data_IF_603646239532
#
_entry.id   IF_603646239532
#
_cell.length_a   1.000
_cell.length_b   1.000
_cell.length_c   1.000
_cell.angle_alpha   90.00
_cell.angle_beta   90.00
_cell.angle_gamma   90.00
#
_symmetry.space_group_name_H-M   'P 1'
#
loop_
_entity.id
_entity.type
_entity.pdbx_description
1 polymer ?
#
# COMPACT_ATOMS: atom_id res chain seq x y z
N UNK A 1 3.98 -12.72 -18.23
CA UNK A 1 3.16 -11.83 -19.06
C UNK A 1 1.84 -12.34 -18.41
N UNK A 2 0.54 -11.97 -19.32
CA UNK A 2 -0.85 -11.97 -18.61
C UNK A 2 -1.24 -13.20 -19.15
N UNK A 3 -2.02 -13.72 -18.82
CA UNK A 3 -3.70 -14.79 -19.38
C UNK A 3 -4.43 -13.83 -20.45
N UNK A 4 -4.79 -14.17 -21.33
CA UNK A 4 -5.89 -13.88 -22.54
C UNK A 4 -6.92 -12.98 -21.63
N UNK A 5 -7.65 -13.80 -20.24
CA UNK A 5 -8.94 -12.89 -19.97
C UNK A 5 -8.51 -12.19 -18.91
N UNK A 6 -7.33 -11.42 -18.70
CA UNK A 6 -6.87 -10.26 -17.80
C UNK A 6 -7.47 -9.00 -18.15
N UNK A 7 -8.22 -8.73 -17.07
CA UNK A 7 -8.35 -6.99 -17.34
C UNK A 7 -7.93 -5.78 -17.29
N UNK A 8 -7.35 -5.20 -18.08
CA UNK A 8 -6.51 -3.85 -18.23
C UNK A 8 -8.04 -2.88 -17.23
N UNK A 9 -7.42 -1.92 -16.68
CA UNK A 9 -7.74 -0.51 -16.32
C UNK A 9 -7.37 0.54 -17.01
N UNK A 10 -8.19 1.04 -18.53
CA UNK A 10 -7.40 2.37 -19.18
C UNK A 10 -7.67 3.30 -18.03
N UNK A 11 -6.94 4.11 -19.05
CA UNK A 11 -7.03 5.83 -18.45
C UNK A 11 -8.26 6.68 -18.29
N UNK A 12 -9.24 6.22 -19.70
CA UNK A 12 -10.50 6.58 -19.25
C UNK A 12 -11.20 5.90 -18.84
N UNK A 13 -10.91 5.61 -17.98
CA UNK A 13 -11.88 4.39 -16.95
C UNK A 13 -12.50 3.12 -17.32
N UNK A 14 -12.29 2.69 -18.78
CA UNK A 14 -13.02 1.78 -19.71
C UNK A 14 -12.35 0.45 -18.75
N UNK A 15 -12.83 -0.95 -18.70
CA UNK A 15 -11.91 -2.01 -18.90
C UNK A 15 -12.36 -2.79 -19.64
N UNK A 16 -10.66 -3.67 -20.39
CA UNK A 16 -10.70 -4.40 -21.44
C UNK A 16 -10.04 -5.72 -21.43
N UNK A 17 -10.42 -6.66 -21.93
CA UNK A 17 -9.66 -8.15 -21.37
C UNK A 17 -8.13 -7.76 -22.18
N UNK A 18 -6.78 -8.04 -22.09
CA UNK A 18 -6.00 -7.55 -22.68
C UNK A 18 -5.87 -8.62 -24.34
N UNK A 19 -6.11 -10.32 -23.75
CA UNK A 19 -6.31 -10.44 -25.18
C UNK A 19 -6.68 -10.40 -26.53
N UNK A 20 -8.36 -10.08 -25.87
CA UNK A 20 -9.65 -9.26 -27.07
C UNK A 20 -9.00 -8.42 -28.00
N UNK A 21 -8.11 -7.28 -26.50
CA UNK A 21 -7.64 -6.21 -27.50
C UNK A 21 -6.09 -6.14 -28.27
N UNK A 22 -5.10 -7.04 -27.91
CA UNK A 22 -3.95 -7.09 -28.22
C UNK A 22 -4.49 -7.73 -29.78
N UNK A 23 -4.93 -9.06 -29.34
CA UNK A 23 -4.97 -10.04 -30.92
C UNK A 23 -5.79 -9.00 -32.10
N UNK A 24 -6.74 -8.15 -31.61
CA UNK A 24 -7.21 -7.09 -32.65
C UNK A 24 -6.63 -5.81 -33.10
N UNK A 25 -5.78 -5.65 -31.87
CA UNK A 25 -4.82 -4.57 -32.87
C UNK A 25 -3.91 -5.08 -33.79
N UNK A 26 -3.09 -6.30 -33.50
CA UNK A 26 -2.47 -6.85 -34.03
C UNK A 26 -2.94 -7.53 -35.37
N UNK A 27 -4.19 -7.81 -35.25
CA UNK A 27 -4.73 -8.63 -36.89
C UNK A 27 -5.45 -7.17 -37.83
N UNK A 28 -5.49 -5.68 -37.14
CA UNK A 28 -5.46 -4.73 -37.53
C UNK A 28 -4.39 -4.44 -38.52
N UNK A 29 -3.32 -4.11 -37.94
CA UNK A 29 -2.36 -3.83 -38.33
C UNK A 29 -1.27 -4.63 -39.24
N UNK A 30 -1.13 -5.56 -39.58
CA UNK A 30 -0.60 -6.77 -40.00
C UNK A 30 0.60 -6.21 -40.57
N UNK A 31 0.93 -5.06 -41.25
CA UNK A 31 1.90 -4.65 -41.71
C UNK A 31 3.01 -4.31 -40.97
N UNK A 32 2.37 -3.51 -39.52
CA UNK A 32 3.60 -2.77 -39.17
C UNK A 32 3.60 -3.65 -37.82
N UNK A 33 3.80 -5.12 -37.54
CA UNK A 33 3.92 -6.14 -36.54
C UNK A 33 5.29 -6.43 -36.91
N UNK A 34 6.23 -6.50 -35.47
CA UNK A 34 7.33 -7.25 -35.67
C UNK A 34 7.39 -8.26 -35.06
N UNK A 35 8.07 -9.08 -35.82
CA UNK A 35 8.14 -10.91 -35.70
C UNK A 35 9.16 -10.93 -34.95
N UNK A 36 9.15 -11.40 -33.23
CA UNK A 36 9.99 -11.84 -32.54
C UNK A 36 10.16 -13.50 -32.86
N UNK A 37 10.89 -13.82 -32.34
CA UNK A 37 11.49 -15.75 -31.85
C UNK A 37 10.12 -15.85 -30.78
N UNK A 38 8.96 -16.69 -31.11
CA UNK A 38 7.83 -16.86 -30.31
C UNK A 38 6.65 -15.49 -30.06
N UNK A 39 6.78 -14.42 -30.46
CA UNK A 39 6.67 -13.40 -30.01
C UNK A 39 5.79 -12.68 -31.24
N UNK A 40 5.10 -11.67 -31.47
CA UNK A 40 4.71 -10.77 -32.26
C UNK A 40 4.44 -9.51 -31.27
N UNK A 41 4.80 -8.63 -31.82
CA UNK A 41 4.68 -6.72 -31.43
C UNK A 41 4.39 -6.30 -31.88
N UNK A 42 3.61 -4.93 -31.14
CA UNK A 42 3.33 -4.01 -32.21
C UNK A 42 3.33 -2.41 -31.55
N UNK A 43 3.82 -1.33 -32.02
CA UNK A 43 3.91 -0.53 -31.71
C UNK A 43 2.57 0.49 -31.19
N UNK A 44 2.09 1.01 -30.60
CA UNK A 44 0.62 1.69 -29.94
C UNK A 44 1.15 2.99 -29.76
N UNK A 45 0.32 4.09 -29.59
CA UNK A 45 0.10 5.35 -29.25
C UNK A 45 -1.35 5.96 -28.57
N UNK A 46 -2.25 5.27 -29.04
CA UNK A 46 -3.85 5.33 -28.67
C UNK A 46 -4.15 4.84 -27.38
N UNK A 47 -3.62 3.62 -26.45
CA UNK A 47 -3.80 3.31 -25.18
C UNK A 47 -3.22 4.20 -24.08
N UNK A 48 -3.81 4.80 -23.27
CA UNK A 48 -3.72 4.92 -21.89
C UNK A 48 -3.83 4.24 -21.08
N UNK A 49 -2.85 4.35 -19.71
CA UNK A 49 -2.70 3.46 -18.93
C UNK A 49 -2.81 4.20 -17.79
N UNK A 50 -2.62 3.23 -16.78
CA UNK A 50 -2.37 4.03 -15.28
C UNK A 50 -1.14 3.13 -14.69
N UNK A 51 0.37 4.45 -15.31
CA UNK A 51 1.57 3.96 -14.63
C UNK A 51 1.28 3.79 -13.31
N UNK A 52 2.58 3.24 -12.27
CA UNK A 52 2.71 3.31 -10.78
C UNK A 52 4.17 3.87 -11.23
N UNK A 53 4.05 5.36 -10.47
CA UNK A 53 5.69 5.51 -10.02
C UNK A 53 5.77 5.39 -8.61
N UNK A 54 6.83 4.24 -8.31
CA UNK A 54 7.41 3.39 -7.86
C UNK A 54 8.17 4.59 -6.07
N UNK A 55 8.48 5.71 -7.34
CA UNK A 55 9.73 6.27 -5.86
C UNK A 55 8.93 7.72 -5.05
N UNK A 56 7.84 8.04 -6.56
CA UNK A 56 6.49 8.87 -5.70
C UNK A 56 5.37 8.42 -5.04
N UNK A 57 5.06 7.05 -5.17
CA UNK A 57 4.00 6.12 -4.90
C UNK A 57 2.59 6.84 -5.41
N UNK A 58 2.91 7.50 -6.11
CA UNK A 58 1.57 8.12 -6.83
C UNK A 58 1.08 7.13 -8.22
N UNK A 59 0.18 7.38 -8.77
CA UNK A 59 -0.85 7.08 -9.98
C UNK A 59 -0.15 8.36 -11.25
N UNK A 60 0.23 7.71 -12.20
CA UNK A 60 0.53 8.47 -13.46
C UNK A 60 -0.27 7.86 -14.96
N UNK A 61 -0.80 9.13 -15.43
CA UNK A 61 -1.42 8.63 -16.66
C UNK A 61 0.15 8.56 -17.82
N UNK A 62 -0.40 7.61 -18.77
CA UNK A 62 0.93 7.24 -19.23
C UNK A 62 0.27 6.95 -20.99
N UNK A 63 1.30 7.02 -21.76
CA UNK A 63 0.53 6.01 -23.46
C UNK A 63 1.43 4.48 -23.22
N UNK A 64 0.91 3.75 -23.83
CA UNK A 64 1.59 1.84 -23.75
C UNK A 64 2.34 2.29 -25.44
N UNK A 65 3.65 1.92 -24.97
CA UNK A 65 5.20 2.16 -26.13
C UNK A 65 4.08 1.39 -27.39
N UNK A 66 4.10 -0.22 -26.83
CA UNK A 66 3.46 -1.36 -27.28
C UNK A 66 2.77 -2.41 -26.71
N UNK A 67 2.04 -2.96 -27.58
CA UNK A 67 1.64 -4.33 -27.04
C UNK A 67 2.24 -5.63 -27.50
N UNK A 68 2.36 -6.50 -26.55
CA UNK A 68 2.68 -7.95 -27.46
C UNK A 68 2.03 -9.29 -27.39
N UNK A 69 2.09 -9.89 -27.86
CA UNK A 69 1.72 -11.39 -27.57
C UNK A 69 2.87 -12.70 -27.76
N UNK A 70 3.06 -13.48 -26.65
CA UNK A 70 3.90 -14.34 -26.36
C UNK A 70 3.47 -16.07 -26.53
N UNK A 71 4.53 -17.11 -27.52
CA UNK A 71 3.47 -18.12 -27.19
C UNK A 71 3.51 -18.53 -25.76
N UNK A 72 1.60 -19.17 -25.56
CA UNK A 72 2.15 -18.89 -24.23
C UNK A 72 2.72 -20.37 -23.33
N UNK A 73 2.75 -20.88 -22.28
CA UNK A 73 3.64 -22.03 -21.60
C UNK A 73 2.93 -22.65 -21.17
N UNK A 74 3.15 -24.26 -21.10
CA UNK A 74 1.89 -24.84 -20.69
C UNK A 74 1.09 -25.02 -19.55
N UNK A 75 1.46 -24.43 -18.29
CA UNK A 75 0.89 -24.19 -17.44
C UNK A 75 0.57 -22.18 -17.24
N UNK A 76 -0.39 -22.10 -16.06
CA UNK A 76 -0.21 -20.77 -15.46
C UNK A 76 0.01 -20.61 -13.72
N UNK A 77 -0.14 -19.49 -13.57
CA UNK A 77 -0.15 -19.28 -11.97
C UNK A 77 -1.38 -18.22 -11.75
N UNK A 78 -2.11 -18.46 -11.27
CA UNK A 78 -3.24 -17.97 -10.37
C UNK A 78 -3.08 -17.57 -8.91
N UNK A 79 -3.20 -16.16 -8.60
CA UNK A 79 -3.26 -15.64 -7.45
C UNK A 79 -4.36 -15.39 -7.00
N UNK A 80 -4.83 -15.28 -6.20
CA UNK A 80 -5.90 -14.47 -5.15
C UNK A 80 -5.50 -13.42 -3.89
N UNK A 81 -5.96 -12.61 -4.12
CA UNK A 81 -5.67 -11.08 -2.76
C UNK A 81 -6.22 -10.94 -1.64
N UNK A 82 -6.07 -10.45 -0.85
CA UNK A 82 -7.52 -9.98 0.53
C UNK A 82 -8.10 -8.81 0.13
N UNK A 83 -8.08 -8.61 -1.05
CA UNK A 83 -9.12 -7.68 -1.66
C UNK A 83 -10.25 -8.07 -2.53
N UNK A 84 -9.90 -9.79 -2.83
CA UNK A 84 -10.69 -10.33 -3.37
C UNK A 84 -10.42 -10.79 -4.90
N UNK A 85 -9.70 -10.13 -5.66
CA UNK A 85 -8.79 -10.23 -6.92
C UNK A 85 -8.39 -11.02 -6.97
N UNK A 86 -8.00 -11.48 -8.58
CA UNK A 86 -7.92 -12.87 -8.83
C UNK A 86 -6.81 -11.75 -10.34
N UNK A 87 -4.99 -12.46 -10.13
CA UNK A 87 -5.08 -12.36 -11.42
C UNK A 87 -4.28 -13.38 -12.10
N UNK A 88 -4.08 -13.73 -13.16
CA UNK A 88 -3.52 -15.37 -13.62
C UNK A 88 -2.66 -14.84 -14.92
N UNK A 89 -1.27 -15.21 -14.53
CA UNK A 89 0.20 -14.73 -15.08
C UNK A 89 1.28 -15.88 -15.41
N UNK A 90 2.04 -15.66 -16.22
CA UNK A 90 2.87 -16.59 -16.35
C UNK A 90 3.53 -17.27 -15.35
N UNK A 91 4.38 -18.60 -14.76
CA UNK A 91 5.22 -18.97 -14.24
C UNK A 91 6.09 -17.47 -13.68
N UNK A 92 7.09 -17.17 -14.61
CA UNK A 92 8.12 -16.37 -14.64
C UNK A 92 7.45 -14.91 -14.39
N UNK A 93 6.04 -14.63 -14.80
CA UNK A 93 6.16 -13.39 -14.32
C UNK A 93 6.14 -12.77 -13.04
N UNK A 94 7.11 -11.34 -12.95
CA UNK A 94 7.25 -11.19 -11.56
C UNK A 94 5.95 -9.88 -10.95
N UNK A 95 5.59 -10.58 -9.47
CA UNK A 95 4.82 -9.78 -8.98
C UNK A 95 5.27 -8.96 -7.56
N UNK A 96 4.86 -7.88 -7.63
CA UNK A 96 5.40 -6.74 -6.43
C UNK A 96 5.29 -7.36 -5.26
N UNK A 97 6.02 -7.29 -4.54
CA UNK A 97 6.01 -7.83 -2.94
C UNK A 97 6.81 -7.09 -1.99
N UNK A 98 6.16 -6.93 -0.99
CA UNK A 98 7.30 -6.37 0.00
C UNK A 98 7.55 -7.51 1.47
N UNK A 99 9.35 -7.81 1.27
CA UNK A 99 9.95 -8.45 1.63
C UNK A 99 11.15 -7.88 2.52
N UNK A 100 11.73 -8.17 3.42
CA UNK A 100 12.54 -7.50 4.06
C UNK A 100 12.51 -6.27 4.19
N UNK A 101 11.83 -5.14 4.46
CA UNK A 101 11.89 -4.28 4.43
C UNK A 101 11.88 -2.98 3.16
N UNK A 102 11.63 -3.94 2.36
CA UNK A 102 11.40 -3.47 0.77
C UNK A 102 10.65 -3.99 0.13
N UNK A 103 10.29 -3.37 -1.22
CA UNK A 103 9.17 -3.83 -1.97
C UNK A 103 10.38 -4.22 -3.34
N UNK A 104 10.26 -5.35 -3.52
CA UNK A 104 10.71 -6.68 -4.50
C UNK A 104 10.09 -7.41 -5.40
N UNK A 105 10.43 -7.54 -6.74
CA UNK A 105 9.90 -8.25 -7.72
C UNK A 105 10.12 -9.69 -7.46
N UNK A 106 9.02 -10.70 -7.36
CA UNK A 106 9.20 -12.15 -7.10
C UNK A 106 8.48 -13.09 -8.36
N UNK A 107 8.87 -13.85 -9.18
CA UNK A 107 8.79 -14.93 -9.88
C UNK A 107 7.10 -15.77 -9.34
N UNK A 108 5.92 -15.47 -10.15
CA UNK A 108 4.63 -15.79 -9.49
C UNK A 108 4.50 -17.42 -9.05
N UNK A 109 5.37 -18.11 -9.65
CA UNK A 109 5.88 -19.58 -9.39
C UNK A 109 6.50 -19.40 -7.62
N UNK A 110 7.10 -19.11 -7.38
CA UNK A 110 7.32 -18.31 -6.18
C UNK A 110 6.83 -18.02 -5.21
N UNK A 111 5.67 -17.37 -5.43
CA UNK A 111 4.69 -16.76 -4.37
C UNK A 111 4.13 -17.48 -3.78
N UNK A 112 4.10 -17.53 -1.98
CA UNK A 112 3.18 -18.37 -1.23
C UNK A 112 2.06 -17.65 -0.78
N UNK A 113 0.90 -18.51 -0.31
CA UNK A 113 0.03 -18.02 0.46
C UNK A 113 0.56 -17.51 1.82
N UNK A 114 0.30 -15.87 1.91
CA UNK A 114 0.96 -15.01 3.00
C UNK A 114 1.92 -14.16 2.81
N UNK A 115 2.43 -14.69 1.62
CA UNK A 115 3.31 -13.14 1.02
C UNK A 115 2.23 -12.20 1.05
N UNK A 116 2.75 -10.54 0.66
CA UNK A 116 2.38 -9.35 0.80
C UNK A 116 2.35 -8.55 -0.45
N UNK A 117 1.59 -8.49 -1.45
CA UNK A 117 1.82 -7.98 -2.81
C UNK A 117 1.56 -6.19 -2.38
N UNK A 118 1.68 -5.71 -3.38
CA UNK A 118 1.62 -4.32 -3.81
C UNK A 118 0.12 -4.03 -4.38
N UNK A 119 0.10 -2.69 -3.28
CA UNK A 119 -1.69 -2.41 -3.81
C UNK A 119 -1.50 -1.01 -3.77
N UNK A 120 -2.65 -0.33 -3.98
CA UNK A 120 -2.88 1.10 -3.98
C UNK A 120 -4.37 1.29 -3.35
N UNK A 121 -4.37 2.58 -2.51
CA UNK A 121 -5.56 3.48 -2.22
C UNK A 121 -6.58 3.82 -3.12
N UNK A 122 -6.34 4.26 -4.03
CA UNK A 122 -7.39 4.94 -5.19
C UNK A 122 -6.92 5.01 -6.53
N UNK A 123 -7.36 5.38 -7.35
CA UNK A 123 -7.31 5.55 -8.66
C UNK A 123 -7.16 6.74 -9.06
N UNK A 124 -6.82 7.54 -9.54
CA UNK A 124 -6.73 8.84 -9.92
C UNK A 124 -7.75 9.35 -11.06
N UNK A 125 -8.46 8.49 -11.84
CA UNK A 125 -10.00 8.13 -12.84
C UNK A 125 -11.14 8.55 -12.15
N UNK A 126 -11.86 8.75 -12.40
CA UNK A 126 -13.39 8.26 -12.65
C UNK A 126 -13.63 7.00 -13.01
N UNK A 127 -14.44 6.04 -12.69
CA UNK A 127 -14.54 4.62 -13.24
C UNK A 127 -16.17 4.10 -12.35
N UNK A 128 -16.84 3.82 -13.45
CA UNK A 128 -18.50 3.24 -13.48
C UNK A 128 -18.82 2.48 -12.38
N UNK A 129 -19.72 2.27 -11.79
CA UNK A 129 -20.18 1.35 -10.42
C UNK A 129 -21.09 1.41 -10.52
N UNK A 130 -22.16 0.49 -10.25
CA UNK A 130 -23.27 0.29 -9.45
C UNK A 130 -23.28 -0.69 -8.25
N UNK A 131 -23.33 -0.20 -7.05
CA UNK A 131 -23.95 -0.56 -5.97
C UNK A 131 -25.29 -1.89 -5.93
N UNK A 132 -24.90 -2.91 -5.33
CA UNK A 132 -26.31 -3.78 -5.15
C UNK A 132 -25.62 -4.41 -3.51
N UNK A 133 -26.55 -4.84 -3.07
CA UNK A 133 -26.32 -5.55 -2.24
C UNK A 133 -25.95 -6.89 -1.63
N UNK A 134 -25.72 -7.94 -3.35
CA UNK A 134 -25.37 -9.33 -3.27
C UNK A 134 -25.75 -8.46 -5.12
N UNK A 135 -24.19 -9.37 -5.81
CA UNK A 135 -23.53 -9.55 -7.20
C UNK A 135 -23.62 -10.81 -7.34
N UNK A 136 -24.44 -11.55 -8.59
CA UNK A 136 -24.30 -13.03 -8.90
C UNK A 136 -22.96 -12.70 -10.10
N UNK A 137 -23.44 -11.65 -10.71
CA UNK A 137 -21.93 -12.20 -11.63
C UNK A 137 -20.67 -11.06 -10.93
N UNK A 138 -19.29 -11.67 -11.24
CA UNK A 138 -18.33 -11.59 -10.42
C UNK A 138 -17.65 -10.48 -11.03
N UNK A 139 -18.01 -10.28 -12.20
CA UNK A 139 -17.66 -9.38 -12.66
C UNK A 139 -18.60 -7.70 -12.35
N UNK A 140 -19.31 -7.55 -12.17
CA UNK A 140 -20.04 -6.34 -11.77
C UNK A 140 -19.98 -6.21 -10.21
N UNK A 141 -19.17 -7.03 -9.51
CA UNK A 141 -18.51 -6.43 -8.07
C UNK A 141 -17.54 -6.48 -8.31
N UNK A 142 -16.99 -6.89 -8.92
CA UNK A 142 -15.53 -5.79 -9.77
C UNK A 142 -15.73 -4.37 -10.13
N UNK A 143 -16.45 -3.93 -10.64
CA UNK A 143 -16.98 -2.77 -11.71
C UNK A 143 -17.15 -1.71 -10.45
N UNK A 144 -18.01 -2.21 -9.71
CA UNK A 144 -18.50 -1.82 -7.90
C UNK A 144 -17.16 -1.56 -7.58
N UNK A 145 -16.32 -2.54 -7.07
CA UNK A 145 -15.41 -2.08 -6.61
C UNK A 145 -14.14 -1.20 -6.99
N UNK A 146 -13.88 -0.88 -8.03
CA UNK A 146 -13.02 -0.20 -8.72
C UNK A 146 -13.65 1.25 -8.97
N UNK A 147 -15.31 1.47 -8.94
CA UNK A 147 -15.41 2.43 -9.09
C UNK A 147 -15.29 2.96 -7.21
N UNK A 148 -15.62 2.07 -5.92
CA UNK A 148 -15.00 2.31 -4.80
C UNK A 148 -14.01 2.73 -4.78
N UNK A 149 -12.60 2.37 -5.00
CA UNK A 149 -11.26 2.78 -5.48
C UNK A 149 -11.11 4.01 -6.03
N UNK A 150 -12.18 4.23 -7.49
CA UNK A 150 -12.16 5.79 -8.10
C UNK A 150 -12.63 7.22 -7.11
N UNK A 151 -13.41 6.21 -5.96
CA UNK A 151 -13.80 7.60 -4.59
C UNK A 151 -12.79 7.18 -3.36
N UNK A 152 -11.86 6.69 -3.76
CA UNK A 152 -10.64 6.88 -2.52
C UNK A 152 -11.13 5.53 -1.40
N UNK A 153 -12.08 4.58 -1.44
CA UNK A 153 -12.55 3.90 -0.97
C UNK A 153 -11.93 2.07 -0.90
N UNK A 154 -10.95 1.80 -0.03
CA UNK A 154 -10.85 0.41 -0.44
C UNK A 154 -11.59 -0.48 0.26
N UNK A 155 -11.66 -1.17 -0.84
CA UNK A 155 -12.56 -2.55 -0.15
C UNK A 155 -11.93 -4.11 -0.61
N UNK A 156 -13.62 -4.69 -0.02
CA UNK A 156 -13.08 -6.59 -0.52
C UNK A 156 -14.07 -7.14 -1.33
N UNK A 157 -14.09 -8.29 -2.04
CA UNK A 157 -15.21 -8.71 -2.64
C UNK A 157 -14.89 -10.15 -1.22
N UNK A 158 -16.07 -10.23 -1.78
CA UNK A 158 -16.21 -11.62 -0.79
C UNK A 158 -17.19 -12.37 -1.52
N UNK A 159 -16.77 -13.89 -1.72
CA UNK A 159 -18.09 -14.60 -2.24
C UNK A 159 -18.87 -15.54 -0.92
N UNK A 160 -20.24 -15.28 -1.03
CA UNK A 160 -21.20 -16.20 -0.10
C UNK A 160 -22.11 -17.28 -0.81
N UNK A 161 -21.41 -18.36 -1.41
CA UNK A 161 -22.09 -19.08 -2.42
C UNK A 161 -22.57 -18.96 -3.60
N UNK A 162 -23.58 -19.04 -4.39
CA UNK A 162 -23.37 -17.79 -5.74
C UNK A 162 -23.10 -16.83 -5.91
N UNK A 163 -23.20 -15.96 -4.88
CA UNK A 163 -23.48 -14.57 -4.60
C UNK A 163 -21.57 -13.92 -4.38
N UNK A 164 -21.78 -12.57 -4.55
CA UNK A 164 -20.78 -11.73 -4.09
C UNK A 164 -20.89 -10.42 -3.51
N UNK A 165 -20.44 -10.09 -2.47
CA UNK A 165 -20.38 -9.15 -1.78
C UNK A 165 -19.38 -8.11 -1.28
N UNK A 166 -19.67 -6.63 -1.69
CA UNK A 166 -17.92 -5.74 -2.10
C UNK A 166 -18.15 -5.15 -0.61
N UNK A 167 -17.78 -5.09 0.59
CA UNK A 167 -17.58 -4.69 1.57
C UNK A 167 -16.52 -3.69 1.90
N UNK A 168 -16.26 -2.53 2.21
CA UNK A 168 -15.22 -1.90 2.83
C UNK A 168 -14.39 -2.32 3.20
N UNK A 169 -12.85 -1.92 3.07
CA UNK A 169 -12.08 -2.53 3.68
C UNK A 169 -11.01 -1.66 4.39
N UNK A 170 -10.16 -2.16 5.35
CA UNK A 170 -9.22 -1.14 5.73
C UNK A 170 -8.04 -1.21 5.13
N UNK A 171 -7.19 -0.17 5.05
CA UNK A 171 -5.46 -0.68 4.55
C UNK A 171 -5.12 -1.49 5.66
N UNK A 172 -4.05 -1.41 5.06
CA UNK A 172 -2.92 -2.76 6.20
C UNK A 172 -1.44 -2.14 5.89
N UNK A 173 -0.69 -1.59 6.63
CA UNK A 173 1.10 -1.69 6.07
C UNK A 173 1.75 -2.64 6.93
N UNK A 174 2.80 -3.16 6.02
CA UNK A 174 4.17 -3.78 6.48
C UNK A 174 4.59 -3.35 8.29
N UNK A 175 4.96 -4.09 9.32
CA UNK A 175 4.92 -3.52 10.53
C UNK A 175 6.36 -3.18 10.10
N UNK A 176 7.37 -3.17 10.03
CA UNK A 176 8.47 -2.55 9.13
C UNK A 176 8.00 -0.87 8.88
N UNK A 177 7.13 -0.55 8.18
CA UNK A 177 6.38 0.61 7.84
C UNK A 177 6.08 1.28 8.77
N UNK A 178 5.65 0.68 10.27
CA UNK A 178 4.46 1.17 11.65
C UNK A 178 5.93 1.42 12.52
N UNK A 179 6.98 1.05 12.42
CA UNK A 179 8.21 0.88 13.41
C UNK A 179 8.64 2.16 13.77
N UNK A 180 8.78 3.35 12.76
CA UNK A 180 8.46 4.59 13.25
C UNK A 180 7.59 5.48 14.30
N UNK A 181 6.14 5.16 13.91
CA UNK A 181 5.31 5.31 14.65
C UNK A 181 4.99 4.88 16.30
N UNK A 182 6.11 3.31 16.23
CA UNK A 182 6.38 2.37 17.90
C UNK A 182 7.25 3.60 18.36
N UNK A 183 8.27 3.90 17.78
CA UNK A 183 9.38 4.51 18.45
C UNK A 183 9.00 5.99 18.64
N UNK A 184 8.27 6.67 17.83
CA UNK A 184 7.55 8.38 18.62
C UNK A 184 6.81 7.95 19.86
N UNK A 185 5.97 6.60 19.67
CA UNK A 185 5.23 6.81 20.73
C UNK A 185 6.13 6.17 22.26
N UNK A 186 7.22 5.44 22.22
CA UNK A 186 8.00 5.09 23.40
C UNK A 186 8.93 6.19 23.41
N UNK A 187 9.37 7.26 22.69
CA UNK A 187 9.40 8.66 22.88
C UNK A 187 8.86 9.37 23.68
N UNK A 188 7.55 8.96 23.46
CA UNK A 188 6.77 10.36 24.25
C UNK A 188 5.86 9.37 25.31
N UNK A 189 6.63 8.20 26.01
CA UNK A 189 6.26 7.21 26.74
C UNK A 189 4.16 6.70 26.92
N UNK A 190 3.99 6.92 25.62
CA UNK A 190 2.83 6.37 24.56
C UNK A 190 2.53 4.77 24.96
N UNK A 191 1.98 4.20 26.07
CA UNK A 191 1.67 2.89 26.69
C UNK A 191 0.70 2.19 25.33
N UNK A 192 1.19 1.03 24.73
CA UNK A 192 0.24 0.32 24.03
C UNK A 192 -0.11 -0.71 25.00
N UNK A 193 -1.81 -0.62 24.37
CA UNK A 193 -2.65 -1.82 24.98
C UNK A 193 -2.07 -3.08 24.37
N UNK A 194 -2.63 -4.51 24.88
CA UNK A 194 -2.23 -5.85 24.69
C UNK A 194 -2.50 -5.94 23.30
N UNK A 195 -3.66 -5.31 22.78
CA UNK A 195 -3.89 -5.99 21.48
C UNK A 195 -3.29 -4.99 20.39
N UNK A 196 -2.77 -3.70 20.53
CA UNK A 196 -1.62 -2.99 19.86
C UNK A 196 -0.75 -3.71 19.87
N UNK A 197 -0.03 -4.12 20.75
CA UNK A 197 1.32 -5.09 21.06
C UNK A 197 1.12 -5.91 20.19
N UNK A 198 -0.14 -7.31 20.28
CA UNK A 198 0.12 -8.07 19.23
C UNK A 198 -0.57 -8.07 18.06
N UNK A 199 -0.72 -6.85 17.65
CA UNK A 199 -0.78 -6.12 16.44
C UNK A 199 -0.04 -5.62 15.52
N UNK A 200 0.44 -5.05 16.41
CA UNK A 200 2.15 -4.17 15.75
C UNK A 200 3.38 -5.78 15.36
N UNK A 201 3.39 -6.83 16.21
CA UNK A 201 3.86 -7.73 15.80
C UNK A 201 3.77 -8.87 14.38
N UNK A 202 2.61 -8.59 14.26
CA UNK A 202 1.95 -9.41 12.83
C UNK A 202 2.67 -8.43 11.72
N UNK A 203 2.77 -9.66 10.53
CA UNK A 203 3.30 -8.90 8.97
C UNK A 203 3.05 -7.80 8.62
N UNK A 204 1.11 -7.62 8.74
CA UNK A 204 0.37 -6.83 8.71
C UNK A 204 0.06 -6.25 9.70
N UNK A 205 0.13 -4.74 9.73
CA UNK A 205 -1.05 -3.65 11.30
C UNK A 205 -2.19 -3.57 10.28
N UNK A 206 -3.44 -3.77 10.76
CA UNK A 206 -4.36 -2.74 10.35
C UNK A 206 -4.19 -1.18 10.81
N UNK A 207 -5.37 -0.60 9.74
CA UNK A 207 -5.22 0.91 9.75
C UNK A 207 -5.51 1.37 10.83
N UNK A 208 -6.80 0.95 11.72
CA UNK A 208 -7.84 1.43 12.80
C UNK A 208 -6.88 1.25 13.72
N UNK A 209 -6.29 0.66 14.22
CA UNK A 209 -4.78 -0.06 15.06
C UNK A 209 -3.73 1.24 15.52
N UNK A 210 -3.42 1.59 13.85
CA UNK A 210 -2.59 2.41 13.75
C UNK A 210 -3.19 3.71 14.04
N UNK A 211 -4.05 4.06 13.02
CA UNK A 211 -4.74 5.41 13.82
C UNK A 211 -5.52 5.63 15.37
N UNK A 212 -5.71 4.56 16.00
CA UNK A 212 -6.01 4.47 17.11
C UNK A 212 -4.69 4.65 18.54
N UNK A 213 -3.41 4.53 17.85
CA UNK A 213 -2.24 4.55 18.44
C UNK A 213 -1.58 5.97 18.20
N UNK A 214 -2.06 6.52 16.25
CA UNK A 214 -1.29 7.82 16.37
C UNK A 214 -2.10 8.79 17.31
N UNK A 215 -3.71 8.86 17.25
CA UNK A 215 -3.76 9.68 17.97
C UNK A 215 -3.69 10.31 19.39
N UNK A 216 -3.51 9.04 20.00
CA UNK A 216 -2.90 8.88 21.02
C UNK A 216 -1.43 9.60 21.49
N UNK A 217 -0.48 9.19 20.28
CA UNK A 217 0.73 9.79 20.25
C UNK A 217 0.35 11.65 19.91
N UNK A 218 -0.08 12.08 19.03
CA UNK A 218 0.04 13.35 19.27
C UNK A 218 -1.06 14.11 20.14
N UNK A 219 -2.53 13.33 20.97
CA UNK A 219 -2.87 14.04 21.76
C UNK A 219 -1.59 13.96 23.30
N UNK A 220 -0.54 13.09 22.92
CA UNK A 220 0.33 12.99 24.25
C UNK A 220 1.78 14.39 23.54
N UNK A 221 1.82 14.76 23.04
CA UNK A 221 2.75 16.10 22.51
C UNK A 221 2.22 16.98 22.76
N UNK A 222 0.70 17.33 22.29
CA UNK A 222 -0.33 18.28 22.53
C UNK A 222 -0.43 18.23 24.33
N UNK A 223 -0.40 17.42 24.81
CA UNK A 223 -0.20 17.47 26.67
C UNK A 223 1.09 17.75 27.20
N UNK A 224 1.99 17.54 26.20
CA UNK A 224 3.19 17.39 26.60
C UNK A 224 3.64 19.55 26.47
N UNK A 225 3.39 20.05 25.49
CA UNK A 225 3.40 21.14 24.78
C UNK A 225 2.47 22.11 26.03
N UNK A 226 1.42 22.12 26.33
CA UNK A 226 0.81 22.66 27.42
C UNK A 226 0.84 22.76 28.28
N UNK A 227 1.89 21.49 28.67
CA UNK A 227 1.80 21.14 30.15
C UNK A 227 3.15 22.12 30.57
N UNK A 228 4.05 21.97 29.79
CA UNK A 228 5.14 22.71 29.52
C UNK A 228 5.17 24.27 29.71
N UNK A 229 4.27 24.73 29.61
CA UNK A 229 4.06 26.47 29.39
C UNK A 229 3.29 26.40 30.94
N UNK A 230 2.23 25.89 31.43
CA UNK A 230 1.16 26.14 32.27
C UNK A 230 1.92 25.72 33.55
N UNK A 231 1.86 24.21 33.85
CA UNK A 231 2.59 23.33 35.04
C UNK A 231 3.98 22.40 34.32
N UNK A 232 5.01 23.03 34.24
CA UNK A 232 6.21 22.65 34.17
C UNK A 232 6.49 21.30 35.35
N UNK A 233 5.84 21.56 36.35
CA UNK A 233 6.43 20.93 37.29
C UNK A 233 5.86 18.98 37.15
N UNK A 234 4.41 19.03 36.68
CA UNK A 234 3.86 18.27 35.47
C UNK A 234 4.07 17.44 34.50
N UNK A 235 4.99 18.52 33.60
CA UNK A 235 5.00 18.20 32.30
C UNK A 235 6.32 17.18 32.53
N UNK A 236 7.43 17.32 33.52
CA UNK A 236 8.49 16.85 34.29
C UNK A 236 7.99 15.00 34.63
N UNK A 237 7.21 14.74 35.29
CA UNK A 237 6.65 13.43 35.63
C UNK A 237 5.97 12.83 33.87
N UNK A 238 5.96 13.23 32.93
CA UNK A 238 5.96 13.01 31.83
C UNK A 238 6.97 12.23 30.60
N UNK A 239 8.58 12.92 31.38
CA UNK A 239 9.45 13.23 31.24
C UNK A 239 10.68 11.79 31.65
N UNK A 240 10.89 10.71 31.03
CA UNK A 240 11.71 10.09 31.52
C UNK A 240 13.17 10.81 31.87
N UNK A 241 12.78 10.43 34.14
CA UNK A 241 13.96 10.80 34.95
C UNK A 241 15.25 10.43 34.28
N UNK A 242 15.59 9.67 33.42
CA UNK A 242 17.00 9.14 33.59
C UNK A 242 18.07 10.00 32.74
N UNK A 243 17.32 10.81 31.76
CA UNK A 243 17.97 11.91 30.81
C UNK A 243 18.44 13.18 31.37
N UNK A 244 17.61 13.82 32.23
CA UNK A 244 17.83 14.63 33.21
C UNK A 244 19.02 15.14 33.75
N UNK A 245 19.82 14.12 34.28
CA UNK A 245 21.02 14.44 35.28
C UNK A 245 22.10 14.37 34.35
N UNK A 246 22.04 13.53 33.11
CA UNK A 246 23.16 13.81 32.16
C UNK A 246 23.32 14.98 31.20
N UNK A 247 22.43 15.56 31.28
CA UNK A 247 22.47 16.73 30.40
C UNK A 247 22.29 18.24 31.37
N UNK A 248 21.66 18.40 32.13
CA UNK A 248 21.41 19.37 33.15
C UNK A 248 22.40 18.94 34.12
N UNK A 249 23.00 18.34 34.97
CA UNK A 249 23.58 18.59 36.08
C UNK A 249 22.54 18.33 37.23
N UNK A 250 21.55 18.23 37.19
CA UNK A 250 19.97 18.09 38.09
C UNK A 250 19.33 17.45 37.84
N UNK A 251 19.12 16.85 39.65
CA UNK A 251 18.52 15.27 40.13
C UNK A 251 16.95 16.01 39.52
N UNK A 252 15.99 14.41 39.18
CA UNK A 252 14.97 15.29 38.86
C UNK A 252 14.05 15.19 40.30
N UNK A 253 14.62 15.41 41.07
CA UNK A 253 14.10 15.73 42.62
C UNK A 253 13.98 16.88 43.10
N UNK A 254 15.31 17.56 42.55
CA UNK A 254 15.95 19.20 42.86
C UNK A 254 15.11 20.11 41.37
N UNK A 255 14.75 19.11 40.47
CA UNK A 255 14.51 19.98 39.45
C UNK A 255 12.89 20.19 39.60
N UNK A 256 11.95 18.67 40.31
CA UNK A 256 10.90 19.33 40.44
C UNK A 256 10.19 20.51 41.29
N UNK A 257 11.08 19.86 42.48
CA UNK A 257 10.90 21.24 43.69
C UNK A 257 11.19 22.87 42.80
N UNK A 258 11.84 22.66 41.95
CA UNK A 258 12.30 24.34 42.08
C UNK A 258 11.02 24.57 40.62
N UNK A 259 10.70 24.02 40.17
CA UNK A 259 9.60 23.86 38.91
C UNK A 259 8.14 24.39 40.13
N UNK A 260 8.04 23.47 40.72
CA UNK A 260 7.21 23.84 41.49
C UNK A 260 6.94 25.25 42.58
N UNK A 261 8.38 25.69 42.86
CA UNK A 261 8.69 26.99 43.06
C UNK A 261 8.57 27.80 42.06
N UNK A 262 8.18 27.83 40.81
CA UNK A 262 8.28 29.11 39.45
C UNK A 262 9.43 29.49 39.19
N UNK A 263 10.43 28.55 39.74
CA UNK A 263 11.42 28.95 38.99
C UNK A 263 12.12 29.08 37.24
N UNK A 264 11.96 29.97 36.82
CA UNK A 264 12.29 30.41 35.42
C UNK A 264 13.11 29.64 34.69
N UNK A 265 14.47 29.54 35.64
CA UNK A 265 15.69 28.66 34.71
C UNK A 265 15.10 27.15 35.05
N UNK A 266 14.46 26.49 35.94
CA UNK A 266 13.96 25.28 35.42
C UNK A 266 13.12 25.24 35.03
N UNK A 267 12.17 26.49 35.20
CA UNK A 267 10.73 25.81 33.71
C UNK A 267 11.46 26.03 32.31
N UNK A 268 12.36 26.75 32.16
CA UNK A 268 13.47 26.73 30.71
C UNK A 268 13.91 25.28 30.52
N UNK A 269 14.96 24.77 31.41
CA UNK A 269 15.27 23.41 31.29
C UNK A 269 13.75 22.46 31.04
N UNK A 270 12.73 22.45 31.91
CA UNK A 270 11.77 21.55 31.75
C UNK A 270 11.15 21.48 30.01
N UNK A 271 10.43 23.14 29.74
CA UNK A 271 10.34 23.33 27.98
C UNK A 271 11.28 23.25 27.19
N UNK A 272 12.63 23.36 27.48
CA UNK A 272 13.79 22.63 26.47
C UNK A 272 13.69 21.11 26.22
N UNK A 273 13.53 20.43 27.09
CA UNK A 273 13.60 18.57 27.65
C UNK A 273 12.57 18.53 26.76
N UNK A 274 10.93 19.10 26.90
CA UNK A 274 9.75 18.71 26.14
C UNK A 274 10.00 18.65 24.39
N UNK A 275 10.63 19.62 24.48
CA UNK A 275 10.63 20.67 22.65
C UNK A 275 11.45 19.53 21.82
N UNK A 276 12.50 19.14 22.32
CA UNK A 276 13.80 18.16 22.31
C UNK A 276 13.04 16.50 21.98
N UNK A 277 12.33 15.97 23.03
CA UNK A 277 11.40 15.06 23.04
C UNK A 277 10.40 15.09 22.13
N UNK A 278 9.85 16.30 21.57
CA UNK A 278 8.75 16.14 20.96
C UNK A 278 9.40 16.59 19.23
N UNK A 279 10.84 17.02 19.08
CA UNK A 279 11.26 17.29 17.88
C UNK A 279 11.20 15.67 17.67
N UNK A 280 12.19 14.86 18.32
CA UNK A 280 12.49 13.41 18.24
C UNK A 280 11.63 12.46 17.77
N UNK A 281 10.35 13.05 18.58
CA UNK A 281 9.00 12.03 18.02
C UNK A 281 8.29 12.07 16.51
N UNK A 282 8.67 13.73 16.37
CA UNK A 282 8.38 14.17 14.71
C UNK A 282 9.27 13.85 13.86
N UNK A 283 10.33 13.85 13.85
CA UNK A 283 11.19 13.04 13.14
C UNK A 283 10.65 11.71 12.45
N UNK A 284 10.12 10.78 14.14
CA UNK A 284 10.34 9.29 13.84
C UNK A 284 8.73 9.76 12.85
N UNK A 285 7.84 10.36 12.87
CA UNK A 285 6.51 10.31 12.61
C UNK A 285 6.34 10.82 11.24
N UNK A 286 7.75 11.83 10.86
CA UNK A 286 7.58 12.10 9.39
C UNK A 286 8.30 10.83 8.60
N UNK A 287 9.17 10.30 8.99
CA UNK A 287 9.14 8.68 8.24
C UNK A 287 7.97 7.80 7.65
N UNK A 288 7.30 7.84 9.13
CA UNK A 288 5.95 6.93 9.09
C UNK A 288 5.06 7.71 8.23
N UNK A 289 4.96 9.12 8.11
CA UNK A 289 3.99 9.26 7.39
C UNK A 289 4.13 9.74 5.33
N UNK A 290 5.43 9.77 5.41
CA UNK A 290 5.80 9.16 4.30
C UNK A 290 5.29 7.93 3.60
N UNK A 291 5.15 6.87 4.03
CA UNK A 291 3.97 5.92 3.79
C UNK A 291 2.65 6.39 3.92
N UNK A 292 2.28 6.60 5.03
CA UNK A 292 1.12 6.45 5.27
C UNK A 292 -0.04 7.85 4.69
N UNK A 293 0.70 8.60 4.44
CA UNK A 293 0.27 9.70 3.31
C UNK A 293 -0.01 9.19 1.81
N UNK A 294 1.16 8.11 1.61
CA UNK A 294 1.41 7.68 -0.07
C UNK A 294 0.12 6.97 -0.38
N UNK A 295 -0.24 7.11 -1.91
CA UNK A 295 -1.15 5.78 -2.58
C UNK A 295 -0.66 4.98 -2.86
N UNK A 296 -0.38 4.25 -1.40
CA UNK A 296 0.37 2.71 -1.55
C UNK A 296 -1.02 1.92 -0.48
N UNK A 297 -1.24 0.70 -0.61
CA UNK A 297 -2.06 -0.61 0.64
C UNK A 297 -0.92 -1.92 -0.17
N UNK A 298 -1.14 -2.97 0.96
CA UNK A 298 -0.79 -3.87 1.13
C UNK A 298 -1.41 -4.97 1.54
N UNK A 299 -1.66 -6.09 0.18
CA UNK A 299 -2.42 -6.89 0.13
C UNK A 299 -1.72 -8.01 0.72
N UNK A 300 -2.22 -9.21 1.44
CA UNK A 300 -1.65 -10.82 1.68
C UNK A 300 -2.51 -11.95 0.44
N UNK A 301 -1.34 -12.16 0.11
CA UNK A 301 -1.43 -13.72 -1.31
C UNK A 301 -2.76 -14.55 -0.24
N UNK A 302 -3.60 -14.84 -0.47
CA UNK A 302 -4.90 -15.86 -0.17
C UNK A 302 -4.54 -16.94 -0.47
N UNK A 303 -4.40 -16.90 -1.91
CA UNK A 303 -4.51 -18.28 -2.60
C UNK A 303 -3.31 -18.41 -3.81
N UNK A 304 -2.45 -19.06 -4.44
CA UNK A 304 -1.73 -19.50 -5.26
C UNK A 304 -2.46 -20.85 -5.44
N UNK A 305 -2.88 -21.04 -7.16
CA UNK A 305 -3.01 -22.12 -7.96
C UNK A 305 -2.49 -22.66 -9.54
N UNK A 306 -2.02 -23.77 -9.01
CA UNK A 306 -1.83 -23.97 -10.60
C UNK A 306 -2.50 -24.78 -11.52
N UNK A 307 -2.85 -23.43 -12.96
CA UNK A 307 -4.03 -24.00 -13.93
C UNK A 307 -2.91 -25.01 -15.00
N UNK A 308 -2.93 -25.51 -15.85
CA UNK A 308 -2.90 -26.19 -17.24
C UNK A 308 -3.11 -25.22 -17.78
N UNK A 309 -2.46 -25.09 -19.07
CA UNK A 309 -3.38 -24.14 -20.12
C UNK A 309 -3.54 -25.48 -21.24
N UNK A 310 -4.77 -25.46 -21.45
CA UNK A 310 -5.40 -26.49 -22.33
C UNK A 310 -5.62 -25.72 -24.02
N UNK A 311 -5.69 -24.47 -23.90
CA UNK A 311 -6.51 -23.62 -25.20
C UNK A 311 -5.53 -22.49 -25.90
N UNK A 312 -4.91 -21.93 -24.41
CA UNK A 312 -4.43 -20.81 -25.39
C UNK A 312 -3.47 -20.67 -25.73
N UNK A 313 -2.80 -20.25 -27.44
CA UNK A 313 -1.92 -20.18 -28.15
C UNK A 313 -0.94 -18.88 -27.48
N UNK A 314 -1.23 -17.88 -27.18
CA UNK A 314 -0.75 -16.44 -26.59
C UNK A 314 -1.38 -15.95 -24.94
N UNK A 315 -0.01 -15.35 -24.71
CA UNK A 315 0.13 -14.67 -23.38
C UNK A 315 0.47 -13.09 -24.08
N UNK A 316 -0.04 -11.92 -23.27
CA UNK A 316 -0.13 -10.68 -23.65
C UNK A 316 0.66 -10.06 -22.78
N UNK A 317 1.26 -8.86 -23.16
CA UNK A 317 2.22 -8.07 -22.22
C UNK A 317 1.65 -6.32 -22.84
N UNK A 318 1.61 -5.44 -22.14
CA UNK A 318 1.48 -3.74 -22.78
C UNK A 318 2.32 -2.83 -22.02
N UNK A 319 3.54 -3.04 -22.72
CA UNK A 319 4.65 -2.00 -22.36
C UNK A 319 4.36 -0.57 -22.44
N UNK A 320 4.43 0.15 -20.83
CA UNK A 320 4.83 0.96 -20.89
C UNK A 320 6.45 1.64 -20.26
N UNK A 321 7.23 2.92 -21.15
CA UNK A 321 7.80 3.39 -20.84
C UNK A 321 7.58 4.62 -20.21
N UNK A 322 8.70 5.49 -19.28
CA UNK A 322 9.61 4.62 -18.63
C UNK A 322 9.57 3.77 -17.23
N UNK A 323 8.05 3.47 -17.29
CA UNK A 323 7.87 3.13 -16.25
C UNK A 323 6.86 1.85 -16.26
N UNK A 324 7.96 0.51 -15.63
CA UNK A 324 7.83 -0.91 -16.00
C UNK A 324 6.70 -1.29 -14.84
N UNK A 325 5.77 -0.66 -14.39
CA UNK A 325 4.61 -0.94 -13.28
C UNK A 325 3.57 -0.44 -13.96
N UNK A 326 1.84 -0.84 -13.78
CA UNK A 326 0.77 -0.52 -13.88
C UNK A 326 -0.07 -1.04 -12.79
N UNK A 327 -1.48 -0.29 -12.82
CA UNK A 327 -2.88 -0.34 -11.94
C UNK A 327 -3.53 -0.86 -12.88
N UNK A 328 -4.03 -2.22 -11.82
CA UNK A 328 -5.21 -3.05 -12.18
C UNK A 328 -5.80 -3.55 -10.82
N UNK A 329 -7.26 -4.15 -10.58
CA UNK A 329 -7.66 -4.94 -9.75
C UNK A 329 -6.79 -4.08 -8.20
N UNK A 330 -6.93 -2.96 -8.07
CA UNK A 330 -6.30 -2.30 -6.84
C UNK A 330 -4.68 -2.84 -6.39
N UNK A 331 -4.16 -3.74 -7.17
CA UNK A 331 -3.10 -4.07 -7.58
C UNK A 331 -1.31 -2.93 -8.06
N UNK A 332 -0.09 -3.00 -7.60
CA UNK A 332 0.59 -2.40 -8.42
C UNK A 332 1.15 -3.93 -9.37
N UNK A 333 1.12 -3.76 -10.49
CA UNK A 333 1.26 -5.29 -11.45
C UNK A 333 2.42 -4.76 -12.39
N UNK A 334 3.21 -5.66 -12.88
CA UNK A 334 4.66 -5.32 -13.65
C UNK A 334 4.14 -5.65 -14.73
N UNK A 335 5.03 -4.18 -15.79
CA UNK A 335 4.78 -4.58 -17.25
C UNK A 335 6.10 -5.51 -17.60
N UNK A 336 5.97 -6.35 -18.38
CA UNK A 336 7.19 -7.15 -19.32
C UNK A 336 7.28 -6.37 -20.44
#
# INVERSE_FOLDING_TARGET
>A
SYHHDFELLLADGRKVKIGELVDKLIEKNRDRVILGKDTEILPVEDIELLAYDLEKREIVKVKADRVSRHKAPERFIKLRFSNGREITVTPEHPVMVWENGEITEKPAEKITPGDIALGVLRYPIQVDGKFKERYRDMREAEDYQDYLYSRGVVSKIKRTGIYFTVEKARRALPRELVKPLINAGKILRVTQTPKERASFNQKLVRENIIEGYLQRIIERMDELERLSREDPAKALELLPKTQLYYKYGITYGKLKKLAEARNSWAEGIIQSAVAERISLAKRELEEFFKWWNANVNFLKVKCVEEIKNDRWEWVYDVTVEPHHLFVSHGLVLHNT
#
